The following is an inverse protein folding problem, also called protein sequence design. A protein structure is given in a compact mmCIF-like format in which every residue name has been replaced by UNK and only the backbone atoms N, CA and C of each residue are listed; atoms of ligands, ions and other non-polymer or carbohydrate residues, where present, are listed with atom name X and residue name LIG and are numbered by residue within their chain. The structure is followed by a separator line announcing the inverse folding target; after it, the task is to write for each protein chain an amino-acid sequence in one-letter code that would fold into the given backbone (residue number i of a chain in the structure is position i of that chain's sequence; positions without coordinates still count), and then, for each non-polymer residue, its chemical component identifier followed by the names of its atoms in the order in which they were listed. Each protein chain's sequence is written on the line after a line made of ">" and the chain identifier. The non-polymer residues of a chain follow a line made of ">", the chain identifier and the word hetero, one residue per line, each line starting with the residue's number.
data_IF_503357429585
#
_entry.id   IF_503357429585
#
_cell.length_a   1.000
_cell.length_b   1.000
_cell.length_c   1.000
_cell.angle_alpha   90.00
_cell.angle_beta   90.00
_cell.angle_gamma   90.00
#
_symmetry.space_group_name_H-M   'P 1'
#
loop_
_entity.id
_entity.type
_entity.pdbx_description
1 polymer ?
#
# COMPACT_ATOMS: atom_id res chain seq x y z
N UNK A 1 -11.53 -23.04 -0.01
CA UNK A 1 -11.29 -22.31 0.16
C UNK A 1 -10.62 -21.07 -0.93
N UNK A 2 -10.91 -20.67 -2.03
CA UNK A 2 -10.31 -20.03 -3.25
C UNK A 2 -9.17 -18.91 -1.89
N UNK A 3 -7.92 -19.27 -3.18
CA UNK A 3 -6.90 -18.57 -2.56
C UNK A 3 -6.71 -17.33 -2.88
N UNK A 4 -6.63 -16.24 -2.15
CA UNK A 4 -6.25 -14.88 -2.89
C UNK A 4 -5.49 -14.65 -3.71
N UNK A 5 -5.39 -14.39 -4.97
CA UNK A 5 -4.31 -14.41 -5.76
C UNK A 5 -3.97 -12.66 -5.57
N UNK A 6 -2.59 -12.66 -5.08
CA UNK A 6 -1.66 -11.47 -4.67
C UNK A 6 -1.00 -11.08 -6.11
N UNK A 7 -0.92 -9.81 -6.69
CA UNK A 7 -0.44 -9.60 -8.27
C UNK A 7 0.70 -8.76 -7.50
N UNK A 8 1.83 -8.42 -8.20
CA UNK A 8 2.58 -7.20 -8.26
C UNK A 8 2.23 -6.47 -9.94
N UNK A 9 2.51 -5.01 -10.25
CA UNK A 9 2.50 -4.50 -11.08
C UNK A 9 3.62 -3.63 -11.44
N UNK A 10 3.97 -3.96 -12.84
CA UNK A 10 5.72 -3.37 -13.52
C UNK A 10 4.72 -2.24 -13.83
N UNK A 11 5.01 -0.96 -14.20
CA UNK A 11 4.57 0.16 -14.67
C UNK A 11 5.18 0.62 -15.99
N UNK A 12 5.21 0.30 -17.23
CA UNK A 12 6.27 0.56 -18.33
C UNK A 12 6.61 2.09 -17.62
N UNK A 13 7.93 2.38 -18.77
CA UNK A 13 8.62 4.00 -17.95
C UNK A 13 7.61 5.26 -18.79
N UNK A 14 7.56 4.78 -20.28
CA UNK A 14 6.17 5.35 -20.99
C UNK A 14 4.86 5.43 -20.43
N UNK A 15 4.39 4.95 -19.24
CA UNK A 15 2.87 5.05 -18.85
C UNK A 15 2.82 6.22 -17.68
N UNK A 16 1.36 6.96 -17.73
CA UNK A 16 0.89 7.55 -17.13
C UNK A 16 0.80 6.99 -15.64
N UNK A 17 1.87 7.35 -14.39
CA UNK A 17 1.97 6.94 -13.27
C UNK A 17 0.06 7.33 -12.66
N UNK A 18 0.05 8.63 -12.59
CA UNK A 18 -1.44 9.48 -11.94
C UNK A 18 -2.46 8.32 -12.68
N UNK A 19 -2.43 8.03 -13.86
CA UNK A 19 -4.04 7.78 -14.71
C UNK A 19 -3.21 5.91 -14.29
N UNK A 20 -2.45 5.31 -13.81
CA UNK A 20 -2.13 3.86 -13.60
C UNK A 20 -3.01 4.10 -12.23
N UNK A 21 -2.55 4.56 -10.98
CA UNK A 21 -3.03 5.10 -9.17
C UNK A 21 -4.41 5.09 -9.45
N UNK A 22 -4.68 6.08 -10.37
CA UNK A 22 -6.35 6.50 -10.11
C UNK A 22 -7.26 5.25 -10.62
N UNK A 23 -6.85 4.54 -12.28
CA UNK A 23 -7.88 3.20 -12.14
C UNK A 23 -7.26 2.03 -11.28
N UNK A 24 -6.02 2.20 -10.71
CA UNK A 24 -5.80 0.84 -9.37
C UNK A 24 -6.95 1.09 -8.45
N UNK A 25 -6.62 1.79 -7.79
CA UNK A 25 -7.67 2.56 -7.08
C UNK A 25 -9.14 2.25 -6.56
N UNK A 26 -9.56 2.88 -8.03
CA UNK A 26 -10.91 2.58 -8.51
C UNK A 26 -11.15 1.00 -8.71
N UNK A 27 -10.46 0.18 -8.90
CA UNK A 27 -10.39 -1.19 -8.97
C UNK A 27 -10.81 -1.66 -10.67
N UNK A 28 -10.87 -0.18 -11.24
CA UNK A 28 -10.61 -0.98 -12.78
C UNK A 28 -9.70 -1.43 -13.47
N UNK A 29 -8.74 -1.48 -13.31
CA UNK A 29 -7.67 -1.69 -13.80
C UNK A 29 -7.64 -3.39 -13.08
N UNK A 30 -7.82 -3.82 -11.88
CA UNK A 30 -7.84 -4.46 -11.51
C UNK A 30 -8.82 -5.93 -11.86
N UNK A 31 -10.00 -5.56 -12.17
CA UNK A 31 -11.25 -6.08 -12.62
C UNK A 31 -11.16 -7.13 -13.88
N UNK A 32 -9.85 -6.43 -14.65
CA UNK A 32 -9.63 -7.38 -15.66
C UNK A 32 -8.58 -8.50 -15.61
N UNK A 33 -8.14 -8.76 -14.69
CA UNK A 33 -6.84 -10.06 -14.33
C UNK A 33 -7.21 -10.36 -12.69
N UNK A 34 -8.18 -9.62 -12.04
CA UNK A 34 -8.19 -10.58 -10.20
C UNK A 34 -10.05 -10.38 -10.09
N UNK A 35 -10.79 -11.08 -9.60
CA UNK A 35 -12.40 -10.98 -8.80
C UNK A 35 -12.25 -9.86 -7.84
N UNK A 36 -12.37 -8.64 -7.59
CA UNK A 36 -12.57 -8.09 -6.73
C UNK A 36 -13.44 -8.30 -5.96
N UNK A 37 -13.43 -7.86 -4.35
CA UNK A 37 -14.31 -7.40 -3.49
C UNK A 37 -15.08 -5.84 -3.90
N UNK A 38 -16.43 -5.71 -3.48
CA UNK A 38 -16.92 -4.60 -4.12
C UNK A 38 -16.58 -3.13 -3.09
N UNK A 39 -15.40 -3.56 -2.63
CA UNK A 39 -15.15 -2.57 -1.45
C UNK A 39 -13.61 -1.71 -2.54
N UNK A 40 -13.75 -0.54 -1.65
CA UNK A 40 -12.49 0.44 -2.03
C UNK A 40 -11.42 -0.19 -1.68
N UNK A 41 -10.22 0.09 -2.73
CA UNK A 41 -8.88 -0.03 -2.37
C UNK A 41 -7.94 1.41 -1.39
N UNK A 42 -6.81 0.50 -0.75
CA UNK A 42 -6.37 1.44 0.26
C UNK A 42 -5.09 1.67 -0.26
N UNK A 43 -4.61 2.61 -0.39
CA UNK A 43 -3.53 2.89 -0.80
C UNK A 43 -1.83 3.43 0.23
N UNK A 44 -1.01 2.03 0.33
CA UNK A 44 -0.07 2.23 1.13
C UNK A 44 1.14 2.61 0.49
N UNK A 45 1.52 4.09 0.57
CA UNK A 45 2.31 5.11 -0.02
C UNK A 45 3.35 6.06 0.52
N UNK A 46 3.88 6.10 0.73
CA UNK A 46 4.82 7.48 0.91
C UNK A 46 3.52 8.71 0.22
N UNK A 47 2.99 9.06 -0.61
CA UNK A 47 2.15 10.21 -0.92
C UNK A 47 1.32 10.12 -0.04
N UNK A 48 0.72 9.08 0.40
CA UNK A 48 -0.35 9.00 1.23
C UNK A 48 0.07 9.12 2.62
N UNK A 49 1.27 8.88 3.38
CA UNK A 49 1.72 9.68 4.47
C UNK A 49 1.82 11.42 4.40
N UNK A 50 2.54 11.75 3.22
CA UNK A 50 2.71 13.53 2.67
C UNK A 50 1.07 13.92 3.27
N UNK A 51 -0.08 13.19 2.43
CA UNK A 51 -1.03 13.75 2.01
C UNK A 51 -1.97 13.85 3.92
N UNK A 52 -1.84 12.68 4.33
CA UNK A 52 -2.52 12.73 5.83
C UNK A 52 -1.70 13.64 6.71
N UNK A 53 -0.55 14.13 6.56
CA UNK A 53 0.34 15.21 7.36
C UNK A 53 -0.16 16.61 6.57
N UNK A 54 -0.26 16.40 5.63
CA UNK A 54 -0.62 17.73 4.98
C UNK A 54 -2.19 18.47 5.48
N UNK A 55 -3.01 17.70 5.66
CA UNK A 55 -4.13 17.32 6.34
C UNK A 55 -4.41 17.79 7.94
N UNK A 56 -3.56 16.83 8.60
CA UNK A 56 -3.24 17.40 9.65
C UNK A 56 -2.75 19.16 10.29
N UNK A 57 -2.10 19.32 9.09
CA UNK A 57 -1.35 20.71 9.06
C UNK A 57 -2.38 21.82 9.07
N UNK A 58 -3.01 21.52 7.77
CA UNK A 58 -4.11 22.12 7.10
C UNK A 58 -5.25 22.74 7.93
N UNK A 59 -6.13 21.50 8.49
CA UNK A 59 -7.55 21.37 8.76
C UNK A 59 -7.18 20.58 10.24
N UNK A 60 -6.36 20.78 10.82
CA UNK A 60 -5.81 20.06 12.56
C UNK A 60 -6.60 18.71 12.69
N UNK A 61 -6.99 18.05 11.82
CA UNK A 61 -7.54 16.74 11.91
C UNK A 61 -6.45 15.65 11.99
N UNK A 62 -6.00 14.55 13.26
CA UNK A 62 -5.37 13.72 12.84
C UNK A 62 -6.05 12.54 12.80
N UNK A 63 -6.04 12.09 11.98
CA UNK A 63 -6.35 10.70 11.78
C UNK A 63 -5.79 9.64 12.46
N UNK A 64 -4.31 9.56 12.58
CA UNK A 64 -3.04 8.39 12.89
C UNK A 64 -2.71 8.87 14.18
N UNK A 65 -3.06 8.43 15.40
CA UNK A 65 -2.25 8.63 16.67
C UNK A 65 -1.70 7.02 17.63
N UNK A 66 -0.99 7.37 17.86
CA UNK A 66 -0.44 6.17 18.64
C UNK A 66 0.02 6.49 20.02
N UNK A 67 -0.16 5.78 21.04
CA UNK A 67 0.58 5.94 22.63
C UNK A 67 1.35 6.95 22.38
N UNK A 68 2.55 6.97 21.55
CA UNK A 68 3.46 7.87 21.83
C UNK A 68 3.95 9.27 20.70
N UNK A 69 2.85 9.55 20.52
CA UNK A 69 2.54 10.73 19.27
C UNK A 69 1.38 11.53 19.29
N UNK A 70 2.01 12.95 18.43
CA UNK A 70 0.78 13.42 18.73
C UNK A 70 0.76 13.67 16.95
N UNK A 71 0.70 12.76 16.27
CA UNK A 71 0.13 12.86 14.91
C UNK A 71 1.39 12.41 13.93
N UNK A 72 1.33 12.58 12.60
CA UNK A 72 2.06 11.35 11.74
C UNK A 72 3.64 12.40 11.40
N UNK A 73 2.82 13.49 11.85
CA UNK A 73 4.18 14.97 11.80
C UNK A 73 5.38 14.68 12.90
N UNK A 74 4.72 14.06 13.82
CA UNK A 74 5.68 14.22 14.97
C UNK A 74 6.44 12.44 14.83
N UNK A 75 6.35 11.86 14.19
CA UNK A 75 6.85 10.49 13.78
C UNK A 75 8.05 9.85 13.52
N UNK A 76 9.01 9.44 13.42
CA UNK A 76 9.81 8.91 12.18
C UNK A 76 9.30 8.40 11.21
N UNK A 77 10.54 7.96 10.18
CA UNK A 77 9.66 7.38 8.79
C UNK A 77 9.29 6.16 8.80
N UNK A 78 10.00 5.41 9.62
CA UNK A 78 9.53 3.80 10.14
C UNK A 78 8.02 4.15 10.94
N UNK A 79 8.19 4.63 11.86
CA UNK A 79 6.65 4.88 12.65
C UNK A 79 5.54 5.48 11.78
N UNK A 80 5.53 6.37 10.89
CA UNK A 80 4.76 7.04 10.12
C UNK A 80 4.07 5.54 9.20
N UNK A 81 5.21 5.08 8.37
CA UNK A 81 4.67 3.70 7.89
C UNK A 81 3.95 2.39 8.63
N UNK A 82 4.64 1.85 9.71
CA UNK A 82 3.79 1.18 10.69
C UNK A 82 2.54 1.69 10.80
N UNK A 83 2.31 2.87 11.49
CA UNK A 83 1.01 3.81 11.83
C UNK A 83 0.20 3.54 10.15
N UNK A 84 0.48 4.20 9.17
CA UNK A 84 -0.39 4.02 8.37
C UNK A 84 -1.19 2.66 7.86
N UNK A 85 0.38 1.56 8.08
CA UNK A 85 -0.27 0.12 7.53
C UNK A 85 -1.37 0.02 8.42
N UNK A 86 -0.90 0.27 10.06
CA UNK A 86 -2.28 0.05 11.03
C UNK A 86 -3.54 0.52 10.57
N UNK A 87 -3.24 1.66 10.60
CA UNK A 87 -4.82 1.94 9.93
C UNK A 87 -5.22 1.55 8.66
N UNK A 88 -4.55 1.72 7.64
CA UNK A 88 -5.23 1.19 6.52
C UNK A 88 -5.82 -0.04 6.85
N UNK A 89 -5.37 -1.38 7.50
CA UNK A 89 -6.03 -2.57 8.15
C UNK A 89 -7.27 -2.33 9.14
N UNK A 90 -7.12 -1.25 9.31
CA UNK A 90 -8.08 -1.13 10.60
C UNK A 90 -9.56 -0.40 10.01
N UNK A 91 -9.61 0.26 8.47
CA UNK A 91 -10.19 -0.03 7.99
C UNK A 91 -11.55 -0.78 6.75
N UNK A 92 -10.38 -2.03 7.03
CA UNK A 92 -11.03 -3.17 6.36
C UNK A 92 -11.80 -2.85 5.10
N UNK A 93 -10.05 -2.41 4.33
CA UNK A 93 -10.11 -2.19 2.66
C UNK A 93 -10.30 -3.24 1.97
N UNK A 94 -11.16 -4.04 0.93
CA UNK A 94 -10.90 -4.23 -0.27
C UNK A 94 -9.56 -5.08 -0.56
N UNK A 95 -8.56 -4.40 -0.97
CA UNK A 95 -7.50 -4.55 -1.48
C UNK A 95 -6.75 -3.20 -0.89
N UNK A 96 -5.21 -3.61 -0.86
CA UNK A 96 -4.45 -2.63 -0.27
C UNK A 96 -3.09 -2.50 -1.57
N UNK A 97 -3.46 -1.75 -1.91
CA UNK A 97 -2.63 -1.13 -2.96
C UNK A 97 -0.47 -0.64 -2.32
N UNK A 98 0.33 -1.35 -2.60
CA UNK A 98 1.65 -0.96 -1.87
C UNK A 98 2.72 -0.50 -2.85
N UNK A 99 3.01 0.66 -2.81
CA UNK A 99 3.93 1.73 -3.57
C UNK A 99 5.15 2.43 -2.63
N UNK A 100 6.44 2.10 -2.84
CA UNK A 100 7.82 1.96 -2.52
C UNK A 100 7.65 2.26 -1.38
N UNK A 101 7.15 1.53 -0.21
CA UNK A 101 6.90 1.70 1.58
C UNK A 101 8.26 0.92 1.96
N UNK A 102 8.56 0.27 1.19
CA UNK A 102 9.82 -0.65 2.21
C UNK A 102 11.17 0.07 2.03
N UNK A 103 11.29 0.83 1.36
CA UNK A 103 12.43 1.92 1.11
C UNK A 103 12.71 2.95 2.04
N UNK A 104 14.23 3.37 2.62
CA UNK A 104 14.76 3.19 3.52
C UNK A 104 14.31 3.56 4.71
N UNK A 105 14.35 1.72 5.21
CA UNK A 105 13.76 1.67 6.67
C UNK A 105 15.37 0.43 6.83
N UNK A 106 15.44 0.81 7.81
CA UNK A 106 16.70 -0.18 8.40
C UNK A 106 15.93 -1.75 8.67
N UNK A 107 16.48 -2.64 8.43
CA UNK A 107 16.08 -4.36 8.41
C UNK A 107 15.32 -5.21 9.38
N UNK A 108 14.81 -4.05 10.52
CA UNK A 108 13.90 -4.65 11.73
C UNK A 108 13.16 -4.19 11.16
N UNK A 109 12.76 -2.57 11.02
CA UNK A 109 11.67 -2.71 10.53
C UNK A 109 10.93 -3.17 9.33
N UNK A 110 11.64 -3.20 8.41
CA UNK A 110 11.53 -3.80 7.26
C UNK A 110 10.52 -5.12 7.41
N UNK A 111 12.06 -5.88 8.11
CA UNK A 111 10.92 -7.26 8.77
C UNK A 111 9.91 -7.16 9.24
N UNK A 112 9.43 -6.46 10.30
CA UNK A 112 8.33 -5.99 10.82
C UNK A 112 6.87 -5.86 9.78
N UNK A 113 7.13 -4.71 8.76
CA UNK A 113 6.12 -4.52 8.17
C UNK A 113 6.12 -5.95 7.16
N UNK A 114 7.14 -6.01 6.52
CA UNK A 114 7.04 -7.53 5.27
C UNK A 114 6.39 -8.75 6.71
N UNK A 115 6.28 -8.79 7.78
CA UNK A 115 5.53 -9.64 8.90
C UNK A 115 3.91 -9.20 8.72
N UNK A 116 3.95 -8.31 8.87
CA UNK A 116 2.52 -7.66 9.28
C UNK A 116 1.60 -7.83 7.57
N UNK A 117 2.51 -7.29 6.30
CA UNK A 117 1.69 -7.70 5.08
C UNK A 117 1.28 -8.76 5.23
N UNK A 118 2.37 -9.82 5.09
CA UNK A 118 2.50 -11.75 5.40
C UNK A 118 1.05 -11.89 6.21
N UNK A 119 0.92 -11.22 7.00
CA UNK A 119 -0.46 -11.73 7.86
C UNK A 119 -1.93 -11.45 7.21
N UNK A 120 -1.71 -10.10 6.94
CA UNK A 120 -3.00 -9.27 6.36
C UNK A 120 -3.28 -10.57 4.87
N UNK A 121 -2.24 -10.71 4.03
CA UNK A 121 -2.60 -11.26 3.10
C UNK A 121 -3.08 -12.46 2.85
N UNK A 122 -3.32 -13.03 4.03
CA UNK A 122 -4.17 -14.34 4.48
C UNK A 122 -5.88 -14.11 4.21
N UNK A 123 -6.18 -12.26 4.24
CA UNK A 123 -7.12 -12.35 4.15
C UNK A 123 -7.69 -10.96 3.15
N UNK A 124 -6.78 -10.18 3.12
CA UNK A 124 -6.66 -8.87 2.14
C UNK A 124 -5.83 -9.18 1.16
N UNK A 125 -6.34 -8.89 -0.49
CA UNK A 125 -5.74 -8.65 -1.31
C UNK A 125 -4.57 -7.60 -1.21
N UNK A 126 -3.53 -7.96 -1.80
CA UNK A 126 -2.39 -7.38 -2.07
C UNK A 126 -2.24 -7.06 -3.23
N UNK A 127 -1.94 -5.97 -3.94
CA UNK A 127 -1.22 -5.42 -5.07
C UNK A 127 -0.52 -4.38 -5.14
N UNK A 128 1.29 -5.17 -5.32
CA UNK A 128 2.34 -4.12 -5.26
C UNK A 128 2.83 -4.14 -6.54
N UNK A 129 2.89 -2.60 -6.60
CA UNK A 129 3.71 -1.64 -7.26
C UNK A 129 5.14 -1.85 -7.22
N UNK A 130 5.48 -2.22 -8.33
CA UNK A 130 7.39 -2.62 -8.62
C UNK A 130 8.40 -1.90 -9.41
N UNK A 131 9.26 -1.24 -9.21
CA UNK A 131 10.43 -1.00 -9.74
C UNK A 131 11.13 -1.78 -10.31
N UNK A 132 11.61 -2.74 -9.39
CA UNK A 132 12.63 -3.70 -9.67
C UNK A 132 12.03 -5.23 -9.15
N UNK A 133 11.96 -6.22 -10.41
CA UNK A 133 11.87 -7.56 -10.19
C UNK A 133 12.06 -8.28 -8.62
N UNK A 134 13.72 -8.06 -8.40
CA UNK A 134 14.11 -8.72 -7.17
C UNK A 134 13.18 -8.00 -5.58
N UNK A 135 12.41 -6.94 -5.80
CA UNK A 135 11.96 -6.07 -4.89
C UNK A 135 10.16 -7.02 -4.38
N UNK A 136 9.87 -7.89 -5.28
CA UNK A 136 8.75 -8.07 -4.95
C UNK A 136 8.35 -9.06 -4.19
N UNK A 137 7.32 -9.37 -3.21
CA UNK A 137 7.02 -9.30 -2.05
C UNK A 137 6.81 -11.21 -2.53
N UNK A 138 7.56 -12.01 -1.33
CA UNK A 138 7.70 -13.45 -1.41
C UNK A 138 6.31 -14.08 -1.46
N UNK A 139 5.37 -13.37 -1.27
CA UNK A 139 3.82 -14.35 -1.37
C UNK A 139 3.13 -13.79 -2.92
N UNK A 140 3.77 -13.12 -3.72
CA UNK A 140 3.10 -12.62 -4.74
C UNK A 140 3.59 -13.67 -5.68
N UNK A 141 2.33 -14.18 -6.79
CA UNK A 141 2.77 -15.17 -7.64
C UNK A 141 2.78 -14.69 -8.91
N UNK A 142 1.67 -13.35 -9.27
CA UNK A 142 1.91 -12.89 -10.32
C UNK A 142 2.27 -11.87 -10.60
N UNK A 143 2.60 -11.49 -12.09
CA UNK A 143 3.01 -9.73 -12.37
C UNK A 143 2.81 -9.71 -13.74
N UNK A 144 2.10 -8.40 -13.65
CA UNK A 144 1.35 -7.91 -14.81
C UNK A 144 1.83 -6.65 -15.26
N UNK A 145 2.50 -6.66 -16.19
CA UNK A 145 2.80 -5.66 -16.91
C UNK A 145 1.95 -4.51 -17.34
N UNK A 146 1.40 -3.04 -17.15
CA UNK A 146 1.32 -2.17 -17.62
C UNK A 146 1.79 -1.20 -18.54
N UNK A 147 0.99 -1.31 -19.91
CA UNK A 147 1.61 -0.69 -20.82
C UNK A 147 0.65 0.28 -21.32
N UNK A 148 0.13 1.91 -21.56
CA UNK A 148 -0.68 2.51 -22.20
C UNK A 148 0.28 4.14 -22.01
#
# INVERSE_FOLDING_TARGET
>A
MNKIQHCAIDIAADCNYDWVMENLLNGSLLKAFINLPVAAGALYSHITINTMIAEELIHERVEIITATNTGLQSMSSGEQKKALLQYLISKQPGFIVIDNVLDNLDVAAQKNILSSLQKIATHTLIVQIINRKKDILPFIEKVMLIKK
#
